data_IF_696225736942
#
_entry.id   IF_696225736942
#
_cell.length_a   1.000
_cell.length_b   1.000
_cell.length_c   1.000
_cell.angle_alpha   90.00
_cell.angle_beta   90.00
_cell.angle_gamma   90.00
#
_symmetry.space_group_name_H-M   'P 1'
#
loop_
_entity.id
_entity.type
_entity.pdbx_description
1 polymer ?
#
# COMPACT_ATOMS: atom_id res chain seq x y z
N UNK A 1 14.47 5.17 14.02
CA UNK A 1 13.51 5.81 13.21
C UNK A 1 12.83 6.92 13.35
N UNK A 2 12.20 7.49 14.44
CA UNK A 2 11.85 8.55 15.12
C UNK A 2 13.53 9.76 14.90
N UNK A 3 14.48 9.70 15.59
CA UNK A 3 15.65 10.46 15.86
C UNK A 3 16.25 10.52 14.28
N UNK A 4 16.02 9.57 13.21
CA UNK A 4 16.58 9.79 11.82
C UNK A 4 15.26 11.26 11.04
N UNK A 5 14.38 10.83 11.19
CA UNK A 5 13.30 12.02 10.86
C UNK A 5 13.12 13.04 10.61
N UNK A 6 13.61 13.26 12.18
CA UNK A 6 13.83 14.59 12.79
C UNK A 6 15.30 15.43 12.57
N UNK A 7 16.41 14.67 12.64
CA UNK A 7 17.54 15.10 12.14
C UNK A 7 18.01 15.25 10.76
N UNK A 8 17.05 14.76 9.50
CA UNK A 8 17.22 14.78 8.37
C UNK A 8 15.98 15.48 7.92
N UNK A 9 14.90 16.38 8.76
CA UNK A 9 14.23 17.04 8.88
C UNK A 9 12.95 16.62 7.68
N UNK A 10 12.57 15.29 7.63
CA UNK A 10 12.12 14.55 6.87
C UNK A 10 10.66 15.09 6.96
N UNK A 11 10.12 15.66 5.73
CA UNK A 11 9.01 15.99 5.28
C UNK A 11 7.65 14.54 5.17
N UNK A 12 8.10 13.73 4.32
CA UNK A 12 7.60 12.71 4.05
C UNK A 12 8.53 11.54 4.48
N UNK A 13 7.75 10.20 5.47
CA UNK A 13 8.10 9.21 5.33
C UNK A 13 7.40 7.84 5.41
N UNK A 14 7.87 6.94 4.56
CA UNK A 14 7.23 6.19 3.82
C UNK A 14 7.36 4.93 4.36
N UNK A 15 6.09 3.85 4.44
CA UNK A 15 6.04 2.67 5.45
C UNK A 15 5.60 1.01 4.25
N UNK A 16 6.32 0.83 3.52
CA UNK A 16 6.03 -0.42 2.93
C UNK A 16 5.73 -1.62 3.63
N UNK A 17 5.32 -2.56 3.10
CA UNK A 17 4.95 -3.99 3.51
C UNK A 17 3.40 -4.51 3.54
N UNK A 18 3.23 -6.13 3.26
CA UNK A 18 2.50 -6.90 2.97
C UNK A 18 0.96 -6.61 3.84
N UNK A 19 -0.30 -7.18 3.72
CA UNK A 19 -0.71 -7.35 4.50
C UNK A 19 -1.13 -7.92 6.06
N UNK A 20 -1.47 -6.94 6.91
CA UNK A 20 -1.04 -8.00 8.39
C UNK A 20 0.08 -7.51 9.07
N UNK A 21 0.98 -6.96 8.18
CA UNK A 21 2.46 -7.19 8.67
C UNK A 21 2.69 -5.86 9.70
N UNK A 22 1.80 -5.21 9.97
CA UNK A 22 1.27 -4.09 10.99
C UNK A 22 1.70 -2.28 10.46
N UNK A 23 1.84 -2.37 9.45
CA UNK A 23 2.40 -1.21 9.01
C UNK A 23 1.21 -0.12 9.26
N UNK A 24 0.17 -0.23 9.57
CA UNK A 24 -0.63 1.04 10.22
C UNK A 24 -0.74 1.21 11.68
N UNK A 25 -0.26 0.00 12.29
CA UNK A 25 0.08 0.14 13.53
C UNK A 25 1.27 0.93 14.06
N UNK A 26 2.51 0.70 13.53
CA UNK A 26 3.93 1.62 13.22
C UNK A 26 3.74 2.98 12.77
N UNK A 27 2.45 3.12 11.69
CA UNK A 27 2.49 4.40 11.31
C UNK A 27 1.63 5.25 12.41
N UNK A 28 0.81 4.52 13.16
CA UNK A 28 -0.04 5.03 14.38
C UNK A 28 1.16 5.94 15.14
N UNK A 29 1.75 4.67 16.10
CA UNK A 29 2.43 4.99 16.91
C UNK A 29 3.80 5.84 16.29
N UNK A 30 4.24 5.74 15.05
CA UNK A 30 5.39 6.90 15.08
C UNK A 30 4.47 8.17 14.72
N UNK A 31 3.14 8.35 14.91
CA UNK A 31 2.51 9.84 14.66
C UNK A 31 2.60 10.43 15.84
N UNK A 32 2.03 9.06 16.81
CA UNK A 32 1.84 9.66 18.10
C UNK A 32 2.98 10.08 18.90
N UNK A 33 4.27 9.10 18.57
CA UNK A 33 5.95 9.70 18.97
C UNK A 33 6.29 11.20 18.78
N UNK A 34 5.55 11.08 17.00
CA UNK A 34 6.08 12.56 16.80
C UNK A 34 5.05 13.92 17.21
N UNK A 35 4.21 13.76 17.34
CA UNK A 35 3.17 14.23 17.58
C UNK A 35 3.74 14.99 19.10
N UNK A 36 4.07 13.97 20.39
CA UNK A 36 4.16 13.98 21.77
C UNK A 36 5.12 15.30 21.70
N UNK A 37 6.36 15.08 20.88
CA UNK A 37 7.68 16.11 20.57
C UNK A 37 7.03 17.03 20.00
N UNK A 38 6.03 17.56 19.64
CA UNK A 38 5.60 18.92 19.42
C UNK A 38 5.61 18.80 17.46
N UNK A 39 5.61 18.27 16.99
CA UNK A 39 5.39 17.57 15.47
C UNK A 39 4.61 17.66 14.97
N UNK A 40 3.38 18.85 14.01
CA UNK A 40 2.07 18.56 13.47
C UNK A 40 2.85 16.99 12.53
N UNK A 41 1.90 15.74 12.67
CA UNK A 41 2.03 15.00 12.21
C UNK A 41 1.21 14.17 11.23
N UNK A 42 1.03 14.29 9.95
CA UNK A 42 -0.13 13.67 8.96
C UNK A 42 -0.20 12.38 8.64
N UNK A 43 -1.12 10.90 8.96
CA UNK A 43 -0.46 9.84 8.23
C UNK A 43 -1.86 9.67 7.39
N UNK A 44 -1.54 9.07 6.02
CA UNK A 44 -2.65 8.74 5.41
C UNK A 44 -2.05 7.33 4.44
N UNK A 45 -2.95 6.50 3.85
CA UNK A 45 -2.58 5.46 3.48
C UNK A 45 -2.81 5.48 2.07
N UNK A 46 -2.20 4.55 1.37
CA UNK A 46 -2.05 4.83 -0.19
C UNK A 46 -3.57 3.85 -0.46
N UNK A 47 -4.39 2.84 0.41
CA UNK A 47 -5.90 2.66 0.54
C UNK A 47 -6.24 3.78 0.36
N UNK A 48 -6.33 5.56 1.23
CA UNK A 48 -7.24 6.33 1.65
C UNK A 48 -7.60 7.27 -0.40
N UNK A 49 -6.34 6.31 -0.97
CA UNK A 49 -6.56 6.93 -2.42
C UNK A 49 -7.33 6.05 -3.25
N UNK A 50 -8.18 4.45 -3.06
CA UNK A 50 -8.82 4.46 -3.86
C UNK A 50 -9.57 4.83 -4.90
N UNK A 51 -9.85 4.67 -6.35
CA UNK A 51 -10.74 5.06 -7.40
C UNK A 51 -12.24 4.59 -6.44
N UNK A 52 -13.08 5.56 -6.71
CA UNK A 52 -14.64 5.38 -6.31
C UNK A 52 -15.02 3.97 -7.26
N UNK A 53 -16.24 3.48 -6.53
CA UNK A 53 -16.43 2.52 -7.00
C UNK A 53 -17.17 2.74 -8.90
N UNK A 54 -17.71 3.85 -8.63
CA UNK A 54 -18.22 4.10 -9.74
C UNK A 54 -16.83 4.49 -11.08
N UNK A 55 -15.77 4.99 -10.97
CA UNK A 55 -14.72 4.58 -11.43
C UNK A 55 -13.97 3.57 -11.85
N UNK A 56 -14.14 2.13 -10.75
CA UNK A 56 -13.77 0.93 -10.88
C UNK A 56 -14.39 0.67 -11.67
N UNK A 57 -15.84 0.53 -12.03
CA UNK A 57 -16.79 0.07 -12.76
C UNK A 57 -16.78 0.63 -14.39
N UNK A 58 -16.03 1.81 -14.29
CA UNK A 58 -15.60 2.55 -15.58
C UNK A 58 -14.12 1.67 -16.17
N UNK A 59 -13.12 1.58 -15.40
CA UNK A 59 -12.17 0.99 -15.66
C UNK A 59 -12.39 -0.74 -15.98
N UNK A 60 -13.06 -1.53 -14.96
CA UNK A 60 -13.68 -2.35 -15.40
C UNK A 60 -14.32 -2.95 -17.08
N UNK A 61 -15.07 -2.03 -17.55
CA UNK A 61 -15.34 -2.05 -18.87
C UNK A 61 -14.66 -1.81 -20.34
N UNK A 62 -13.53 -1.02 -19.46
CA UNK A 62 -12.71 -0.15 -20.29
C UNK A 62 -11.40 -1.29 -20.47
N UNK A 63 -11.01 -1.77 -19.36
CA UNK A 63 -9.57 -2.84 -19.65
C UNK A 63 -10.02 -3.93 -19.62
N UNK A 64 -10.20 -4.34 -17.94
CA UNK A 64 -10.60 -6.05 -17.50
C UNK A 64 -11.63 -6.16 -16.46
N UNK A 65 -12.43 -7.24 -16.19
CA UNK A 65 -13.68 -6.99 -15.03
C UNK A 65 -13.24 -7.05 -13.90
N UNK A 66 -11.72 -7.48 -13.67
CA UNK A 66 -11.48 -7.26 -12.07
C UNK A 66 -11.00 -6.17 -12.09
N UNK A 67 -10.88 -5.17 -12.83
CA UNK A 67 -10.73 -3.94 -12.06
C UNK A 67 -11.76 -3.07 -11.23
N UNK A 68 -13.06 -4.04 -11.24
CA UNK A 68 -14.06 -3.79 -9.78
C UNK A 68 -13.44 -3.87 -8.70
N UNK A 69 -12.56 -4.33 -8.45
CA UNK A 69 -11.84 -4.96 -7.36
C UNK A 69 -10.73 -3.39 -6.61
N UNK A 70 -11.01 -2.96 -5.44
CA UNK A 70 -10.15 -1.94 -5.40
C UNK A 70 -8.56 -3.10 -4.84
N UNK A 71 -7.30 -2.29 -4.91
CA UNK A 71 -6.39 -2.92 -4.51
C UNK A 71 -4.64 -3.11 -4.99
N UNK A 72 -5.43 -3.48 -6.66
CA UNK A 72 -4.17 -3.48 -6.93
C UNK A 72 -3.15 -1.99 -8.24
N UNK A 73 -2.09 -2.06 -8.45
CA UNK A 73 -1.63 -0.70 -9.14
C UNK A 73 -2.89 0.00 -10.36
N UNK A 74 -3.09 0.97 -10.21
CA UNK A 74 -4.23 1.11 -11.46
C UNK A 74 -5.51 1.93 -10.32
N UNK A 75 -5.64 0.77 -9.50
CA UNK A 75 -6.95 1.24 -8.55
C UNK A 75 -7.11 2.03 -7.80
N UNK A 76 -6.20 3.21 -7.56
CA UNK A 76 -5.76 4.59 -7.03
C UNK A 76 -5.59 6.07 -7.68
N UNK A 77 -6.49 7.09 -7.06
CA UNK A 77 -6.05 8.60 -7.35
C UNK A 77 -4.74 8.20 -7.32
N UNK A 78 -4.21 7.99 -8.31
CA UNK A 78 -2.61 8.09 -7.88
C UNK A 78 -1.69 9.95 -8.32
N UNK A 79 -2.32 10.35 -9.61
CA UNK A 79 -2.35 12.00 -9.74
C UNK A 79 -2.62 12.54 -8.76
N UNK A 80 -3.82 12.12 -7.69
CA UNK A 80 -4.01 12.78 -5.97
C UNK A 80 -2.85 12.61 -5.42
N UNK A 81 -2.60 11.43 -5.28
CA UNK A 81 -1.47 10.92 -4.48
C UNK A 81 -0.59 11.96 -4.63
N UNK A 82 0.19 12.43 -5.99
CA UNK A 82 0.98 12.95 -6.36
C UNK A 82 1.35 14.52 -6.10
N UNK A 83 -0.31 14.92 -6.40
CA UNK A 83 -0.17 16.17 -6.00
C UNK A 83 0.32 16.61 -4.19
N UNK A 84 -0.60 15.86 -3.47
CA UNK A 84 -0.43 15.78 -2.17
C UNK A 84 0.83 15.41 -1.64
N UNK A 85 1.87 14.64 -2.05
CA UNK A 85 2.97 14.59 -1.96
C UNK A 85 3.74 15.95 -1.85
N UNK A 86 3.67 16.88 -3.15
CA UNK A 86 4.00 17.76 -3.95
C UNK A 86 3.75 19.07 -2.55
N UNK A 87 2.33 19.12 -2.56
CA UNK A 87 1.90 20.55 -1.34
C UNK A 87 2.55 19.97 0.03
N UNK A 88 2.94 18.69 0.48
CA UNK A 88 3.74 18.73 1.67
C UNK A 88 5.06 18.74 1.47
N UNK A 89 5.75 18.72 0.34
CA UNK A 89 7.17 18.94 0.17
C UNK A 89 7.42 20.65 0.21
N UNK A 90 5.94 21.14 -0.33
CA UNK A 90 6.16 22.59 -0.91
C UNK A 90 5.83 22.91 0.75
N UNK A 91 5.45 22.33 1.76
CA UNK A 91 5.14 22.67 3.22
C UNK A 91 3.52 23.98 2.89
N UNK A 92 2.80 23.29 1.78
CA UNK A 92 1.55 23.72 1.86
C UNK A 92 0.57 22.89 2.57
N UNK A 93 -0.52 23.85 3.04
CA UNK A 93 -1.92 22.84 3.59
C UNK A 93 -2.64 21.93 2.55
N UNK A 94 -2.81 20.62 2.75
CA UNK A 94 -3.35 19.92 1.96
C UNK A 94 -4.54 18.88 2.57
N UNK A 95 -5.27 18.49 2.02
CA UNK A 95 -6.66 17.94 2.50
C UNK A 95 -6.52 15.82 2.46
N UNK A 96 -6.06 15.29 3.40
CA UNK A 96 -5.42 14.14 3.10
C UNK A 96 -7.32 13.06 2.73
N UNK A 97 -6.93 12.62 1.82
CA UNK A 97 -8.23 11.56 1.56
C UNK A 97 -8.66 10.49 2.80
N UNK A 98 -9.82 10.22 2.49
CA UNK A 98 -10.20 8.79 3.16
C UNK A 98 -11.13 7.92 2.11
N UNK A 99 -11.12 6.82 2.86
CA UNK A 99 -11.69 5.22 2.00
C UNK A 99 -12.62 4.98 2.75
N UNK A 100 -13.83 4.96 2.63
CA UNK A 100 -14.47 3.65 3.61
C UNK A 100 -14.82 2.39 2.50
N UNK A 101 -13.93 1.64 3.19
CA UNK A 101 -14.39 0.26 2.82
C UNK A 101 -15.18 0.08 3.20
N UNK A 102 -15.98 -0.33 4.02
CA UNK A 102 -17.71 -0.79 4.32
C UNK A 102 -18.77 -0.36 3.10
N UNK A 103 -18.68 0.79 2.73
CA UNK A 103 -19.49 1.54 1.62
C UNK A 103 -18.34 1.34 0.38
N UNK A 104 -17.04 0.85 -0.19
CA UNK A 104 -16.45 0.53 -0.97
C UNK A 104 -16.11 1.96 -1.61
N UNK A 105 -16.40 2.90 -1.26
CA UNK A 105 -16.29 4.17 -1.56
C UNK A 105 -15.56 5.64 -1.11
N UNK A 106 -15.06 6.63 -1.93
CA UNK A 106 -14.35 7.58 -1.03
C UNK A 106 -15.56 8.18 -0.06
N UNK A 107 -15.16 8.97 0.74
CA UNK A 107 -15.13 9.67 2.20
C UNK A 107 -14.78 11.07 2.38
N UNK A 108 -15.42 11.50 2.93
CA UNK A 108 -14.96 13.15 3.21
C UNK A 108 -13.54 13.32 3.72
N UNK A 109 -12.62 14.17 3.13
CA UNK A 109 -11.39 14.27 3.32
C UNK A 109 -11.44 15.03 4.73
N UNK A 110 -9.96 14.78 5.14
CA UNK A 110 -9.53 15.27 6.30
C UNK A 110 -9.79 17.06 6.30
N UNK A 111 -9.93 17.74 7.25
CA UNK A 111 -9.26 19.23 6.93
C UNK A 111 -8.19 19.73 6.48
N UNK A 112 -8.14 20.76 5.83
CA UNK A 112 -6.75 21.58 5.32
C UNK A 112 -5.35 21.78 6.31
N UNK A 113 -4.22 21.12 6.11
CA UNK A 113 -3.30 21.09 7.36
C UNK A 113 -2.08 21.16 7.02
N UNK A 114 -1.36 22.13 7.39
CA UNK A 114 0.53 22.07 6.92
C UNK A 114 0.87 21.25 7.67
N UNK A 115 1.19 20.36 7.17
CA UNK A 115 2.30 18.89 8.20
C UNK A 115 3.62 19.71 8.28
N UNK A 116 4.15 19.29 9.17
CA UNK A 116 5.99 19.15 9.17
C UNK A 116 6.09 17.94 9.09
N UNK A 117 5.63 16.97 9.30
CA UNK A 117 5.84 15.17 8.50
C UNK A 117 4.80 15.05 8.06
N UNK A 118 4.54 14.27 7.26
CA UNK A 118 3.32 13.42 6.70
C UNK A 118 4.23 11.81 6.29
N UNK A 119 3.51 11.20 7.11
CA UNK A 119 3.87 9.37 6.94
C UNK A 119 3.16 9.13 5.85
N UNK A 120 3.42 7.97 4.99
CA UNK A 120 2.80 7.38 4.17
C UNK A 120 2.52 5.91 4.57
N UNK A 121 1.67 5.07 4.36
CA UNK A 121 1.59 3.67 4.58
C UNK A 121 1.26 3.22 3.32
N UNK A 122 1.63 2.00 2.90
CA UNK A 122 0.79 1.03 1.94
C UNK A 122 1.93 0.00 1.36
N UNK A 123 0.79 -1.07 0.85
CA UNK A 123 1.19 -2.82 0.44
C UNK A 123 2.03 -2.37 -0.74
N UNK A 124 2.13 -2.00 -1.64
CA UNK A 124 2.98 -1.54 -3.05
C UNK A 124 3.63 -0.67 -2.97
N UNK A 125 3.52 0.40 -2.34
CA UNK A 125 5.14 1.18 -1.86
C UNK A 125 6.32 0.98 -2.06
N UNK A 126 7.19 1.45 -2.62
CA UNK A 126 8.23 0.86 -3.66
C UNK A 126 8.29 0.02 -4.67
N UNK A 127 6.97 -0.78 -4.81
CA UNK A 127 6.94 -1.50 -5.95
C UNK A 127 7.48 -1.45 -7.20
N UNK A 128 8.33 -2.47 -8.10
CA UNK A 128 8.75 -1.59 -9.03
C UNK A 128 7.81 -2.71 -10.77
N UNK A 129 7.58 -2.47 -11.83
CA UNK A 129 8.03 -2.91 -12.90
C UNK A 129 7.91 -4.32 -13.28
N UNK A 130 7.67 -5.42 -13.58
CA UNK A 130 8.31 -6.84 -13.97
C UNK A 130 8.86 -6.31 -15.21
N UNK A 131 9.64 -7.30 -15.59
CA UNK A 131 9.67 -7.76 -16.98
C UNK A 131 9.09 -8.83 -17.21
N UNK A 132 9.22 -9.08 -19.05
CA UNK A 132 8.07 -9.66 -19.60
C UNK A 132 8.14 -10.82 -19.40
N UNK A 133 9.49 -11.23 -18.83
CA UNK A 133 9.86 -12.64 -18.72
C UNK A 133 9.34 -12.96 -17.29
N UNK A 134 9.54 -12.33 -16.40
CA UNK A 134 8.73 -12.37 -14.82
C UNK A 134 7.16 -11.94 -15.31
N UNK A 135 6.61 -11.03 -15.99
CA UNK A 135 4.88 -11.44 -16.22
C UNK A 135 4.96 -12.96 -17.00
N UNK A 136 5.22 -13.37 -17.80
CA UNK A 136 4.79 -14.60 -18.86
C UNK A 136 4.77 -15.90 -17.38
N UNK A 137 5.44 -15.60 -16.26
CA UNK A 137 4.98 -16.68 -15.84
C UNK A 137 4.01 -16.59 -14.56
N UNK A 138 2.76 -17.54 -14.49
CA UNK A 138 1.94 -17.50 -13.29
C UNK A 138 2.27 -17.51 -12.12
N UNK A 139 1.80 -17.01 -11.00
CA UNK A 139 2.00 -16.56 -9.91
C UNK A 139 1.03 -17.94 -9.10
N UNK A 140 -0.39 -17.81 -9.68
CA UNK A 140 -1.42 -18.09 -8.83
C UNK A 140 -2.69 -18.57 -9.96
N UNK A 141 -3.21 -18.51 -9.22
CA UNK A 141 -5.20 -19.36 -10.54
C UNK A 141 -5.88 -18.48 -11.24
N UNK A 142 -5.37 -16.23 -10.81
CA UNK A 142 -6.03 -16.12 -11.39
C UNK A 142 -5.11 -15.46 -13.06
N UNK A 143 -3.84 -16.11 -12.51
CA UNK A 143 -2.98 -15.76 -13.60
C UNK A 143 -3.21 -16.52 -15.41
N UNK A 144 -4.00 -18.09 -14.78
CA UNK A 144 -4.14 -19.04 -15.59
C UNK A 144 -5.64 -18.58 -16.29
N UNK A 145 -6.61 -17.31 -16.06
CA UNK A 145 -7.36 -16.88 -16.41
C UNK A 145 -7.41 -16.38 -18.00
N UNK A 146 -8.48 -16.70 -19.16
CA UNK A 146 -8.12 -15.93 -19.99
C UNK A 146 -8.18 -14.58 -19.99
N UNK A 147 -7.56 -13.83 -19.78
CA UNK A 147 -6.81 -12.29 -20.63
C UNK A 147 -6.46 -11.53 -19.64
N UNK A 148 -5.62 -13.01 -18.34
CA UNK A 148 -5.33 -12.52 -17.54
C UNK A 148 -4.12 -11.66 -17.56
N UNK A 149 -3.11 -11.49 -18.62
CA UNK A 149 -2.36 -10.82 -18.82
C UNK A 149 -2.79 -9.50 -19.74
N UNK A 150 -4.00 -9.12 -19.96
CA UNK A 150 -4.84 -7.80 -19.59
C UNK A 150 -4.41 -7.01 -18.93
N UNK A 151 -5.26 -7.80 -17.76
CA UNK A 151 -4.76 -7.48 -16.29
C UNK A 151 -3.84 -7.26 -15.76
N UNK A 152 -2.94 -7.98 -15.73
CA UNK A 152 -1.58 -7.65 -15.27
C UNK A 152 -0.97 -6.64 -16.50
N UNK A 153 -1.04 -6.76 -17.04
CA UNK A 153 0.04 -5.79 -18.26
C UNK A 153 -0.16 -4.42 -18.15
N UNK A 154 -1.48 -4.04 -17.61
CA UNK A 154 -2.22 -3.04 -17.29
C UNK A 154 -1.68 -2.28 -15.93
N UNK A 155 -1.66 -3.46 -14.74
CA UNK A 155 -1.06 -3.44 -13.66
C UNK A 155 0.49 -2.63 -13.71
N UNK A 156 0.79 -4.04 -14.46
CA UNK A 156 2.57 -3.19 -14.45
C UNK A 156 3.25 -2.32 -15.35
N UNK A 157 1.98 -1.66 -16.14
CA UNK A 157 2.58 -0.35 -16.68
C UNK A 157 2.01 0.93 -15.96
N UNK A 158 0.69 0.68 -15.61
CA UNK A 158 0.17 1.49 -14.29
C UNK A 158 1.74 1.54 -13.22
N UNK A 159 2.28 0.72 -12.59
CA UNK A 159 3.27 0.95 -11.87
C UNK A 159 4.75 1.64 -12.35
N UNK A 160 4.97 1.13 -13.65
CA UNK A 160 5.79 2.24 -14.36
C UNK A 160 5.75 3.55 -14.61
N UNK A 161 4.61 3.86 -14.79
CA UNK A 161 4.38 4.93 -15.08
C UNK A 161 3.83 6.37 -14.29
N UNK A 162 2.90 5.56 -13.53
CA UNK A 162 2.22 6.59 -12.20
C UNK A 162 2.53 6.39 -11.03
N UNK A 163 3.04 5.33 -10.28
CA UNK A 163 3.82 4.51 -9.35
C UNK A 163 5.27 5.11 -8.78
N UNK A 164 6.03 4.03 -9.95
CA UNK A 164 7.61 4.58 -9.81
C UNK A 164 7.90 5.57 -9.79
N UNK A 165 7.53 6.77 -10.61
CA UNK A 165 8.40 7.65 -10.55
C UNK A 165 8.03 8.66 -9.36
N UNK A 166 7.02 8.05 -8.25
CA UNK A 166 6.49 9.21 -6.49
C UNK A 166 7.58 8.36 -5.73
N UNK A 167 8.44 7.45 -6.42
CA UNK A 167 9.41 6.67 -5.11
C UNK A 167 10.44 7.37 -4.21
N UNK A 168 10.64 8.45 -5.82
CA UNK A 168 11.80 9.43 -4.80
C UNK A 168 11.33 10.73 -4.43
N UNK A 169 10.13 10.88 -4.34
CA UNK A 169 9.43 12.05 -3.40
C UNK A 169 9.28 11.39 -1.98
N UNK A 170 8.89 10.25 -1.60
CA UNK A 170 8.99 9.46 -0.39
C UNK A 170 10.44 9.58 0.12
N UNK A 171 11.07 10.52 0.74
CA UNK A 171 12.74 11.13 1.22
C UNK A 171 13.30 10.11 1.80
N UNK A 172 12.46 8.83 2.17
CA UNK A 172 13.01 7.60 3.33
C UNK A 172 11.35 6.86 3.41
N UNK A 173 11.89 5.56 2.92
CA UNK A 173 11.14 4.68 3.02
C UNK A 173 11.74 3.09 3.83
N UNK A 174 10.62 2.79 4.85
CA UNK A 174 10.54 1.47 5.32
C UNK A 174 10.05 0.26 4.74
N UNK A 175 10.51 -0.83 4.50
CA UNK A 175 9.97 -1.71 3.84
C UNK A 175 9.97 -3.29 5.04
N UNK A 176 8.75 -3.57 5.30
CA UNK A 176 8.39 -4.58 6.65
C UNK A 176 8.56 -5.53 5.69
N UNK A 177 9.84 -6.38 5.57
CA UNK A 177 10.26 -7.43 5.06
C UNK A 177 9.52 -9.00 5.38
N UNK A 178 8.40 -9.46 4.70
CA UNK A 178 8.14 -10.65 5.78
C UNK A 178 8.87 -11.47 5.53
N UNK A 179 9.01 -13.24 5.79
CA UNK A 179 9.47 -13.84 5.18
C UNK A 179 9.48 -14.79 4.15
N UNK A 180 7.93 -14.91 3.92
CA UNK A 180 7.60 -15.43 2.45
C UNK A 180 6.32 -15.07 2.61
N UNK A 181 5.35 -15.47 1.31
CA UNK A 181 3.41 -15.10 0.94
C UNK A 181 2.89 -16.41 1.89
N UNK A 182 2.92 -17.41 2.37
CA UNK A 182 2.28 -18.06 3.09
C UNK A 182 2.32 -17.62 4.29
N UNK A 183 3.21 -16.96 5.01
CA UNK A 183 3.27 -15.96 6.28
C UNK A 183 2.48 -15.24 6.26
N UNK A 184 2.34 -14.38 5.08
CA UNK A 184 1.77 -13.00 4.91
C UNK A 184 -0.17 -13.67 4.66
N UNK A 185 -0.16 -14.43 3.87
CA UNK A 185 -1.87 -15.10 3.84
C UNK A 185 -2.31 -15.23 5.90
N UNK A 186 -1.22 -15.97 6.49
CA UNK A 186 -1.27 -16.54 7.50
C UNK A 186 -1.62 -15.09 8.55
N UNK A 187 -1.03 -13.83 8.30
CA UNK A 187 -0.74 -12.30 8.94
C UNK A 187 -2.23 -12.14 8.80
N UNK A 188 -2.58 -12.41 7.57
CA UNK A 188 -3.73 -11.46 7.08
C UNK A 188 -5.61 -12.32 7.46
N UNK A 189 -5.68 -13.85 7.62
CA UNK A 189 -6.14 -14.41 8.01
C UNK A 189 -6.50 -14.48 9.92
N UNK A 190 -5.27 -13.99 10.56
CA UNK A 190 -5.42 -13.35 11.89
C UNK A 190 -5.93 -11.78 12.24
N UNK A 191 -5.84 -11.39 10.95
CA UNK A 191 -6.54 -9.94 10.71
C UNK A 191 -7.94 -9.78 10.63
N UNK A 192 -8.18 -11.22 9.80
CA UNK A 192 -9.55 -11.06 9.50
C UNK A 192 -10.30 -12.04 10.88
N UNK A 193 -9.60 -12.89 11.90
CA UNK A 193 -10.41 -13.64 12.85
C UNK A 193 -10.70 -12.38 14.14
N UNK A 194 -9.95 -11.46 13.90
CA UNK A 194 -10.18 -10.04 14.80
C UNK A 194 -11.36 -9.41 14.23
N UNK A 195 -11.56 -8.88 13.22
CA UNK A 195 -12.51 -8.60 12.68
C UNK A 195 -14.07 -9.20 12.79
N UNK A 196 -14.07 -10.68 12.68
CA UNK A 196 -14.75 -11.05 12.68
C UNK A 196 -15.49 -10.82 14.51
N UNK A 197 -14.44 -11.46 15.02
CA UNK A 197 -14.78 -11.25 17.09
C UNK A 197 -15.33 -9.57 16.76
N UNK A 198 -15.10 -8.40 16.68
CA UNK A 198 -15.21 -6.96 16.97
C UNK A 198 -16.72 -6.93 15.85
N UNK A 199 -17.03 -7.27 14.71
CA UNK A 199 -18.63 -7.04 14.30
C UNK A 199 -19.11 -8.01 13.82
N UNK A 200 -18.35 -9.66 13.81
CA UNK A 200 -19.91 -10.39 13.79
C UNK A 200 -19.75 -10.77 12.09
N UNK A 201 -19.12 -10.02 11.59
CA UNK A 201 -19.13 -10.23 10.15
C UNK A 201 -17.90 -10.05 9.29
N UNK A 202 -17.26 -10.71 8.54
CA UNK A 202 -16.10 -10.50 7.73
C UNK A 202 -15.88 -11.63 6.73
N UNK A 203 -14.71 -11.52 5.88
CA UNK A 203 -14.26 -12.60 4.85
C UNK A 203 -14.57 -14.07 5.81
N UNK A 204 -15.22 -15.02 4.78
CA UNK A 204 -14.59 -16.61 5.26
C UNK A 204 -13.19 -17.37 4.90
N UNK A 205 -12.74 -18.43 5.03
CA UNK A 205 -11.36 -18.63 4.56
C UNK A 205 -11.03 -18.89 2.86
N UNK A 206 -12.33 -19.08 2.80
CA UNK A 206 -12.07 -19.10 0.89
C UNK A 206 -12.28 -18.13 0.58
N UNK A 207 -13.29 -17.18 0.63
CA UNK A 207 -13.54 -15.59 0.27
C UNK A 207 -11.79 -15.17 0.42
N UNK A 208 -11.29 -15.00 1.46
CA UNK A 208 -9.85 -14.34 1.84
C UNK A 208 -8.71 -14.88 1.18
N UNK A 209 -8.75 -16.29 0.91
CA UNK A 209 -7.89 -16.95 -0.28
C UNK A 209 -8.02 -16.44 -1.60
N UNK A 210 -8.97 -16.31 -1.91
CA UNK A 210 -9.13 -15.58 -3.26
C UNK A 210 -9.01 -14.20 -3.16
N UNK A 211 -9.60 -13.17 -2.10
CA UNK A 211 -8.76 -11.74 -2.30
C UNK A 211 -7.45 -11.53 -1.75
N UNK A 212 -6.53 -12.41 -1.28
CA UNK A 212 -5.23 -12.39 -1.41
C UNK A 212 -4.20 -12.74 -2.96
N UNK A 213 -4.95 -13.17 -3.75
CA UNK A 213 -4.68 -13.79 -4.86
C UNK A 213 -4.34 -12.30 -5.74
N UNK A 214 -4.95 -10.89 -5.84
CA UNK A 214 -4.72 -9.65 -6.70
C UNK A 214 -3.03 -9.43 -6.46
N UNK A 215 -2.68 -9.65 -5.07
CA UNK A 215 -1.72 -8.79 -4.29
C UNK A 215 -0.31 -10.12 -4.53
N UNK A 216 -0.64 -11.01 -4.68
CA UNK A 216 0.39 -12.21 -4.69
C UNK A 216 1.88 -11.66 -5.31
N UNK A 217 1.55 -11.80 -7.06
CA UNK A 217 2.31 -11.49 -7.66
C UNK A 217 3.16 -10.50 -7.54
N UNK A 218 3.21 -9.07 -7.05
CA UNK A 218 4.25 -8.09 -6.47
C UNK A 218 4.29 -7.87 -5.34
N UNK A 219 3.92 -8.24 -4.60
CA UNK A 219 3.94 -8.89 -3.62
C UNK A 219 5.43 -10.34 -3.19
N UNK A 220 5.09 -11.39 -3.86
CA UNK A 220 6.16 -12.11 -4.08
C UNK A 220 7.57 -11.86 -4.98
N UNK A 221 7.22 -10.66 -6.17
CA UNK A 221 8.47 -10.14 -6.43
C UNK A 221 9.31 -8.84 -5.63
N UNK A 222 8.75 -7.97 -4.93
CA UNK A 222 9.01 -7.49 -3.96
C UNK A 222 9.81 -8.59 -2.60
N UNK A 223 9.55 -9.47 -2.03
CA UNK A 223 10.74 -10.53 -1.51
C UNK A 223 11.50 -10.88 -1.72
N UNK A 224 11.22 -11.36 -3.10
CA UNK A 224 12.99 -11.05 -4.45
C UNK A 224 13.61 -10.34 -4.59
N UNK A 225 12.93 -8.73 -4.14
CA UNK A 225 14.23 -7.73 -3.97
C UNK A 225 13.34 -6.99 -5.60
N UNK A 226 12.53 -7.06 -6.17
CA UNK A 226 12.22 -6.36 -7.29
C UNK A 226 11.25 -5.18 -6.33
N UNK A 227 12.42 -4.42 -5.69
CA UNK A 227 11.41 -3.04 -4.74
C UNK A 227 12.61 -2.16 -5.39
N UNK A 228 12.66 -0.68 -5.52
CA UNK A 228 12.87 0.15 -5.67
C UNK A 228 14.14 0.24 -4.40
N UNK A 229 15.10 0.85 -5.35
CA UNK A 229 16.55 0.48 -4.20
C UNK A 229 16.46 1.74 -3.18
N UNK A 230 15.90 2.51 -3.31
CA UNK A 230 16.41 3.88 -2.14
C UNK A 230 15.16 2.91 -0.72
N UNK A 231 14.35 1.82 -0.82
CA UNK A 231 14.44 1.84 0.32
C UNK A 231 15.46 0.86 1.32
N UNK A 232 14.97 1.06 2.58
CA UNK A 232 15.37 0.30 3.77
C UNK A 232 14.42 -0.84 4.29
N UNK A 233 15.40 -1.82 4.63
CA UNK A 233 14.19 -3.20 4.46
C UNK A 233 14.59 -3.53 6.11
N UNK A 234 13.67 -4.00 6.58
CA UNK A 234 13.65 -4.53 8.29
C UNK A 234 13.22 -6.19 8.11
N UNK A 235 13.44 -7.23 8.29
CA UNK A 235 13.27 -8.23 8.41
C UNK A 235 12.42 -8.67 9.83
N UNK A 236 11.32 -9.23 9.29
CA UNK A 236 10.33 -10.11 10.31
C UNK A 236 10.47 -11.68 10.11
N UNK A 237 10.31 -12.09 11.46
CA UNK A 237 9.93 -13.45 11.78
C UNK A 237 8.05 -13.87 11.47
N UNK A 238 8.05 -14.81 11.55
CA UNK A 238 6.49 -15.24 11.30
C UNK A 238 5.78 -14.54 12.90
N UNK A 239 6.31 -14.22 13.78
CA UNK A 239 5.81 -13.75 14.73
C UNK A 239 5.87 -12.07 14.94
N UNK A 240 6.08 -11.64 13.69
CA UNK A 240 6.29 -10.11 13.31
C UNK A 240 7.59 -9.08 14.17
N UNK A 241 8.32 -10.30 14.67
CA UNK A 241 9.44 -9.47 15.54
C UNK A 241 10.54 -9.23 14.59
N UNK A 242 11.46 -8.27 14.51
CA UNK A 242 12.53 -7.46 13.87
C UNK A 242 13.52 -9.07 14.50
N UNK A 243 14.28 -9.29 13.21
CA UNK A 243 15.19 -10.61 13.12
C UNK A 243 16.56 -9.83 12.92
N UNK A 244 16.87 -8.91 11.86
CA UNK A 244 18.27 -8.32 11.43
C UNK A 244 17.96 -7.13 11.69
N UNK A 245 19.20 -6.28 12.60
CA UNK A 245 19.81 -4.99 12.95
C UNK A 245 20.98 -4.83 12.03
#
# INVERSE_FOLDING_TARGET
>A
MEHNIRQHGLKIFAISGAQGCGKTTLAASLQQALQLDGLRCGVVSLDDYYLSRHDRQILARQIHPLFVMRGVPGTHQIERFHQDLQLQLQGKALTLPRFDKANDDSSTDLPAVCYDTLIVEGWCLGAVALSAEQLASPVNALDLKPDAATWRDYQNQQLKQCYQPLWPLLQSMLYLRAPDWPTICRWRQQQEDVLWQRRGTGMDAATLQQFMLPFQRWTEAMLCGQIWSGVQQLQLNELRQVVNR
#
